data_IF_391844182960
#
_entry.id   IF_391844182960
#
_cell.length_a   1.000
_cell.length_b   1.000
_cell.length_c   1.000
_cell.angle_alpha   90.00
_cell.angle_beta   90.00
_cell.angle_gamma   90.00
#
_symmetry.space_group_name_H-M   'P 1'
#
loop_
_entity.id
_entity.type
_entity.pdbx_description
1 polymer ?
#
# COMPACT_ATOMS: atom_id res chain seq x y z
N UNK A 1 -5.96 1.82 -1.42
CA UNK A 1 -7.43 1.77 -1.25
C UNK A 1 -8.06 0.38 -1.26
N UNK A 2 -7.19 -0.70 -1.09
CA UNK A 2 -7.46 -2.12 -1.11
C UNK A 2 -5.09 -2.56 -0.21
N UNK A 3 -4.18 -3.55 0.12
CA UNK A 3 -2.87 -3.25 0.69
C UNK A 3 -1.88 -2.97 -0.44
N UNK A 4 -1.01 -2.00 -0.15
CA UNK A 4 0.03 -1.48 -1.05
C UNK A 4 1.31 -2.32 -0.98
N UNK A 5 2.42 -1.63 -0.75
CA UNK A 5 3.73 -2.25 -0.68
C UNK A 5 4.39 -1.88 0.65
N UNK A 6 5.70 -2.07 0.75
CA UNK A 6 6.45 -1.83 1.99
C UNK A 6 6.35 -0.39 2.52
N UNK A 7 6.22 0.58 1.62
CA UNK A 7 6.21 1.99 2.02
C UNK A 7 4.90 2.72 1.73
N UNK A 8 4.26 2.38 0.62
CA UNK A 8 3.04 3.06 0.19
C UNK A 8 1.84 2.14 0.46
N UNK A 9 0.74 2.74 0.92
CA UNK A 9 -0.50 2.04 1.31
C UNK A 9 -1.69 2.62 0.50
N UNK A 10 -2.65 1.76 0.13
CA UNK A 10 -3.61 2.03 -0.94
C UNK A 10 -5.04 1.78 -0.45
#
# INVERSE_FOLDING_TARGET
FXFFNKYVAL
#
